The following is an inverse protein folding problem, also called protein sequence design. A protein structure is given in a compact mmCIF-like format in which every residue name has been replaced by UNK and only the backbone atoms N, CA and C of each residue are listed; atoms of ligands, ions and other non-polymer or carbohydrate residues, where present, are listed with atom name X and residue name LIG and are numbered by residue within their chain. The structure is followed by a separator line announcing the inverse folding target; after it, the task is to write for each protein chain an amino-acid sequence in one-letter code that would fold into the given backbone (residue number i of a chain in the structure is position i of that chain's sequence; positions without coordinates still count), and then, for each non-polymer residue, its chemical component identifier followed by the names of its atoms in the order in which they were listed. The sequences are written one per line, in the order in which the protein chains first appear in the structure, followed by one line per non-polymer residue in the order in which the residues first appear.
data_IF_147780900404
#
_entry.id   IF_147780900404
#
_cell.length_a   1.000
_cell.length_b   1.000
_cell.length_c   1.000
_cell.angle_alpha   90.00
_cell.angle_beta   90.00
_cell.angle_gamma   90.00
#
_symmetry.space_group_name_H-M   'P 1'
#
loop_
_entity.id
_entity.type
_entity.pdbx_description
1 polymer ?
#
# COMPACT_ATOMS: atom_id res chain seq x y z
N UNK A 1 -9.64 0.67 13.40
CA UNK A 1 -9.14 -0.50 12.02
C UNK A 1 -7.49 -0.21 12.60
N UNK A 2 -7.15 -1.96 12.55
CA UNK A 2 -5.67 -2.15 12.75
C UNK A 2 -4.98 -1.62 11.93
N UNK A 3 -3.73 -1.05 12.10
CA UNK A 3 -2.39 -0.20 11.60
C UNK A 3 -1.86 -1.75 11.30
N UNK A 4 -1.35 -2.25 10.01
CA UNK A 4 -0.72 -3.66 9.60
C UNK A 4 0.67 -3.30 9.64
N UNK A 5 1.21 -2.29 9.53
CA UNK A 5 2.75 -1.71 9.86
C UNK A 5 3.23 -1.38 10.90
N UNK A 6 2.18 -0.84 12.29
CA UNK A 6 2.59 -1.27 13.30
C UNK A 6 2.16 -2.79 14.15
N UNK A 7 1.43 -3.90 13.88
CA UNK A 7 1.32 -4.85 13.87
C UNK A 7 2.85 -5.80 13.75
N UNK A 8 3.30 -5.40 12.62
CA UNK A 8 4.67 -5.67 11.77
C UNK A 8 5.81 -5.03 12.52
N UNK A 9 5.63 -4.38 12.69
CA UNK A 9 6.92 -3.37 13.33
C UNK A 9 7.54 -2.59 12.50
N UNK A 10 6.65 -2.33 11.44
CA UNK A 10 7.47 -1.63 10.13
C UNK A 10 6.89 -0.26 9.99
N UNK A 11 8.09 0.51 9.48
CA UNK A 11 7.56 2.08 9.38
C UNK A 11 6.10 2.43 8.11
N UNK A 12 5.76 3.24 8.50
CA UNK A 12 4.29 3.25 7.57
C UNK A 12 4.77 4.05 6.09
N UNK A 13 5.78 2.97 4.86
CA UNK A 13 5.79 3.65 3.76
C UNK A 13 5.70 2.36 3.28
N UNK A 14 5.91 3.21 1.54
CA UNK A 14 5.52 2.37 0.49
C UNK A 14 6.46 0.79 -0.15
N UNK A 15 7.34 2.07 0.32
CA UNK A 15 8.97 1.45 -0.71
C UNK A 15 9.29 0.39 0.28
N UNK A 16 8.78 -0.62 0.59
CA UNK A 16 8.94 -2.10 1.19
C UNK A 16 9.08 -3.32 0.00
N UNK A 17 10.59 -4.08 0.56
CA UNK A 17 11.04 -5.07 -0.39
C UNK A 17 9.92 -6.08 0.18
N UNK A 18 9.12 -7.56 -0.52
CA UNK A 18 9.01 -8.62 -0.03
C UNK A 18 9.55 -9.28 0.96
N UNK A 19 10.80 -9.20 1.18
CA UNK A 19 12.00 -9.61 2.11
C UNK A 19 12.05 -8.61 3.37
N UNK A 20 11.78 -7.21 3.41
CA UNK A 20 11.86 -6.73 4.63
C UNK A 20 10.04 -6.98 5.34
N UNK A 21 8.89 -6.96 4.66
CA UNK A 21 7.92 -7.33 5.16
C UNK A 21 7.73 -9.20 5.84
N UNK A 22 8.89 -9.95 4.67
CA UNK A 22 8.92 -11.22 5.57
C UNK A 22 9.35 -11.36 6.49
N UNK A 23 10.72 -10.50 6.92
CA UNK A 23 11.42 -10.63 7.95
C UNK A 23 11.01 -9.98 9.09
N UNK A 24 10.00 -8.94 8.97
CA UNK A 24 9.41 -8.21 9.81
C UNK A 24 8.29 -9.35 10.79
N UNK A 25 7.28 -9.98 9.54
CA UNK A 25 6.56 -11.53 9.95
C UNK A 25 7.23 -12.46 10.82
N UNK A 26 8.60 -12.75 10.60
CA UNK A 26 8.82 -14.02 11.39
C UNK A 26 9.78 -13.46 13.06
N UNK A 27 10.03 -12.11 12.51
CA UNK A 27 10.04 -11.37 13.84
C UNK A 27 9.50 -11.26 15.00
N UNK A 28 8.06 -10.94 14.48
CA UNK A 28 6.88 -11.22 15.08
C UNK A 28 6.47 -12.21 15.72
N UNK A 29 6.37 -13.20 14.76
CA UNK A 29 5.66 -14.40 14.91
C UNK A 29 6.64 -14.91 15.62
N UNK A 30 8.05 -15.41 15.83
CA UNK A 30 9.12 -15.85 16.87
C UNK A 30 8.69 -15.70 18.44
N UNK A 31 8.50 -14.14 18.64
CA UNK A 31 7.53 -13.55 20.20
C UNK A 31 6.44 -14.22 20.58
N UNK A 32 5.78 -15.05 19.73
CA UNK A 32 4.42 -15.71 19.98
C UNK A 32 4.21 -17.18 19.73
N UNK A 33 5.40 -17.99 19.90
CA UNK A 33 5.27 -19.19 20.29
C UNK A 33 4.42 -19.55 21.27
N UNK A 34 3.53 -20.30 21.01
CA UNK A 34 2.67 -21.06 21.66
C UNK A 34 3.14 -21.78 22.99
N UNK A 35 4.35 -22.75 23.06
CA UNK A 35 5.31 -23.37 24.01
C UNK A 35 5.61 -22.66 24.51
N UNK A 36 5.63 -20.87 24.74
CA UNK A 36 5.83 -20.03 26.32
C UNK A 36 4.76 -19.57 26.25
N UNK A 37 3.32 -20.46 26.11
CA UNK A 37 2.60 -19.93 27.66
C UNK A 37 2.64 -20.54 28.38
N UNK A 38 2.13 -20.02 29.57
CA UNK A 38 2.28 -20.47 30.55
C UNK A 38 0.67 -21.52 31.31
N UNK A 39 -0.08 -21.00 30.72
CA UNK A 39 -1.81 -21.55 30.67
C UNK A 39 -2.31 -21.55 29.42
N UNK A 40 -3.50 -21.99 29.24
CA UNK A 40 -4.54 -22.26 28.07
C UNK A 40 -4.58 -20.76 27.26
N UNK A 41 -5.16 -20.12 28.50
CA UNK A 41 -5.93 -18.54 27.97
C UNK A 41 -4.45 -17.99 27.14
N UNK A 42 -3.53 -17.91 27.79
CA UNK A 42 -2.04 -17.35 27.48
C UNK A 42 -1.84 -18.29 26.22
N UNK A 43 -2.12 -19.09 26.18
CA UNK A 43 -1.93 -20.46 24.40
C UNK A 43 -3.06 -19.81 23.63
N UNK A 44 -3.89 -19.54 24.03
CA UNK A 44 -5.07 -18.93 23.09
C UNK A 44 -4.82 -17.41 22.45
N UNK A 45 -4.68 -16.30 23.58
CA UNK A 45 -4.26 -15.27 23.04
C UNK A 45 -2.71 -15.50 22.08
N UNK A 46 -1.62 -16.09 22.42
CA UNK A 46 -0.53 -15.91 21.77
C UNK A 46 -1.17 -16.71 20.06
N UNK A 47 -1.84 -17.94 19.92
CA UNK A 47 -2.17 -17.90 18.80
C UNK A 47 -3.43 -16.72 17.80
N UNK A 48 -4.00 -16.30 18.89
CA UNK A 48 -5.23 -14.89 18.44
C UNK A 48 -3.34 -13.90 17.46
N UNK A 49 -2.86 -13.16 18.73
CA UNK A 49 -1.88 -12.91 17.83
C UNK A 49 -1.29 -12.71 16.76
N UNK A 50 -0.59 -14.34 16.81
CA UNK A 50 -0.14 -14.89 15.39
C UNK A 50 -0.94 -14.53 14.33
N UNK A 51 -2.10 -15.02 14.51
CA UNK A 51 -3.22 -14.83 13.57
C UNK A 51 -3.28 -13.44 12.58
N UNK A 52 -3.63 -12.61 13.68
CA UNK A 52 -3.45 -10.97 13.05
C UNK A 52 -2.04 -10.59 12.68
N UNK A 53 -0.78 -11.33 13.37
CA UNK A 53 0.40 -10.81 12.48
C UNK A 53 0.32 -11.49 10.73
N UNK A 54 0.05 -12.55 10.92
CA UNK A 54 -0.03 -13.25 9.18
C UNK A 54 -0.86 -12.43 8.56
N UNK A 55 -2.10 -12.11 9.72
CA UNK A 55 -3.49 -11.03 8.35
C UNK A 55 -3.00 -10.01 7.98
N UNK A 56 -2.06 -9.16 8.53
CA UNK A 56 -1.18 -8.03 9.02
C UNK A 56 -0.11 -8.07 7.67
N UNK A 57 1.10 -9.07 7.91
CA UNK A 57 1.60 -9.64 6.42
C UNK A 57 0.78 -9.48 5.20
N UNK A 58 -0.42 -10.63 5.41
CA UNK A 58 -0.92 -10.21 3.73
C UNK A 58 -1.19 -9.19 3.25
N UNK A 59 -1.76 -8.00 3.86
CA UNK A 59 -1.92 -7.05 3.97
C UNK A 59 -1.20 -6.03 3.48
N UNK A 60 -0.02 -5.93 3.87
CA UNK A 60 1.23 -5.00 2.93
C UNK A 60 2.04 -5.89 2.20
N UNK A 61 2.44 -7.49 1.87
CA UNK A 61 3.13 -8.13 1.21
C UNK A 61 3.20 -7.43 0.29
N UNK A 62 2.34 -7.24 -0.93
CA UNK A 62 2.07 -6.61 -2.50
C UNK A 62 1.72 -5.44 -2.45
N UNK A 63 2.82 -4.86 -3.70
CA UNK A 63 2.46 -2.84 -3.83
C UNK A 63 1.00 -2.58 -3.50
N UNK A 64 0.12 -3.16 -4.37
CA UNK A 64 -1.27 -2.83 -4.57
C UNK A 64 -1.92 -3.09 -3.43
N UNK A 65 -1.77 -3.91 -2.46
CA UNK A 65 -2.52 -4.37 -1.00
C UNK A 65 -1.88 -2.88 -0.02
N UNK A 66 -0.44 -2.91 -0.24
CA UNK A 66 0.39 -2.35 0.92
C UNK A 66 0.05 -0.18 0.09
N UNK A 67 -0.34 -0.17 -1.23
CA UNK A 67 -0.54 1.12 -1.27
C UNK A 67 -2.07 1.79 -0.97
N UNK A 68 -2.93 0.41 -1.09
CA UNK A 68 -4.51 0.56 -0.54
C UNK A 68 -4.46 0.93 1.30
N UNK A 69 -3.48 -0.36 1.61
CA UNK A 69 -3.40 0.56 3.34
C UNK A 69 -3.06 1.35 3.93
N UNK A 70 -2.08 2.61 2.77
CA UNK A 70 -1.71 3.74 3.45
C UNK A 70 -2.65 4.58 2.83
N UNK A 71 -3.02 4.46 2.32
CA UNK A 71 -4.25 5.55 1.60
C UNK A 71 -5.41 5.19 2.71
N UNK A 72 -5.90 3.97 3.12
CA UNK A 72 -6.69 3.89 4.18
C UNK A 72 -6.01 4.94 5.44
N UNK A 73 -5.34 4.69 5.94
CA UNK A 73 -4.18 5.01 7.38
C UNK A 73 -4.12 6.97 6.99
N UNK A 74 -3.85 7.53 5.63
CA UNK A 74 -3.67 9.15 5.47
C UNK A 74 -5.64 9.31 5.46
N UNK A 75 -6.35 8.34 5.39
CA UNK A 75 -7.73 9.11 5.75
C UNK A 75 -8.16 9.60 3.99
N UNK A 76 -6.95 8.67 3.00
CA UNK A 76 -7.22 9.35 1.61
C UNK A 76 -8.18 8.08 0.52
N UNK A 77 -8.78 6.99 1.62
CA UNK A 77 -9.16 5.84 1.15
C UNK A 77 -10.31 6.40 -0.62
N UNK A 78 -11.07 7.52 0.05
CA UNK A 78 -12.12 7.71 -0.73
C UNK A 78 -11.87 8.51 -2.26
N UNK A 79 -10.46 8.72 -2.47
CA UNK A 79 -10.00 9.04 -3.62
C UNK A 79 -9.83 8.03 -4.50
N UNK A 80 -9.89 6.75 -3.88
CA UNK A 80 -9.93 5.52 -5.05
C UNK A 80 -11.09 4.98 -5.60
N UNK A 81 -12.21 6.21 -5.48
CA UNK A 81 -13.90 5.85 -6.29
C UNK A 81 -13.55 7.22 -7.36
N UNK A 82 -12.44 8.35 -7.02
CA UNK A 82 -12.57 9.37 -8.32
C UNK A 82 -12.39 9.14 -9.55
N UNK A 83 -13.39 9.56 -10.43
CA UNK A 83 -13.21 9.25 -11.96
C UNK A 83 -11.87 8.96 -12.47
N UNK A 84 -11.35 8.23 -13.46
CA UNK A 84 -10.51 8.02 -14.02
C UNK A 84 -10.11 9.61 -15.44
N UNK A 85 -9.28 10.06 -15.33
CA UNK A 85 -9.16 11.24 -16.17
C UNK A 85 -9.64 10.97 -17.82
N UNK A 86 -9.60 11.78 -18.44
CA UNK A 86 -10.44 10.77 -20.33
C UNK A 86 -8.73 10.58 -20.73
N UNK A 87 -7.63 11.08 -20.24
CA UNK A 87 -6.89 10.55 -20.90
C UNK A 87 -6.43 8.89 -20.80
N UNK A 88 -6.54 8.33 -19.69
CA UNK A 88 -6.56 7.22 -19.13
C UNK A 88 -7.81 6.19 -19.88
N UNK A 89 -8.92 6.67 -20.10
CA UNK A 89 -10.29 6.04 -20.34
C UNK A 89 -9.82 5.87 -21.77
N UNK A 90 -9.26 6.71 -22.60
CA UNK A 90 -8.60 6.32 -24.13
C UNK A 90 -7.86 4.91 -24.08
N UNK A 91 -7.03 5.39 -23.43
CA UNK A 91 -5.58 4.62 -23.10
C UNK A 91 -6.20 3.01 -22.95
N UNK A 92 -7.48 2.90 -22.13
CA UNK A 92 -7.71 1.68 -21.67
C UNK A 92 -8.60 0.96 -22.23
N UNK A 93 -9.43 2.32 -23.34
CA UNK A 93 -10.35 1.23 -24.34
C UNK A 93 -9.17 0.86 -25.96
N UNK A 94 -8.16 1.88 -26.04
CA UNK A 94 -7.45 1.48 -27.25
C UNK A 94 -6.81 -0.39 -26.74
N UNK A 95 -6.04 -0.28 -25.61
CA UNK A 95 -5.83 -1.50 -24.73
C UNK A 95 -6.75 -2.67 -24.66
N UNK A 96 -7.86 -2.30 -24.87
CA UNK A 96 -9.19 -3.78 -25.12
C UNK A 96 -9.33 -4.13 -26.02
N UNK A 97 -9.58 -3.29 -27.10
CA UNK A 97 -9.58 -3.26 -28.27
C UNK A 97 -8.75 -4.27 -28.97
N UNK A 98 -7.11 -3.63 -28.72
CA UNK A 98 -6.46 -4.82 -28.68
C UNK A 98 -6.31 -6.08 -28.66
N UNK A 99 -6.49 -6.28 -27.01
CA UNK A 99 -6.78 -7.22 -26.11
C UNK A 99 -7.57 -8.45 -26.91
N UNK A 100 -8.70 -7.52 -27.43
CA UNK A 100 -9.78 -8.79 -27.88
C UNK A 100 -9.49 -8.61 -29.02
N UNK A 101 -8.93 -8.12 -30.36
CA UNK A 101 -8.49 -8.57 -31.48
C UNK A 101 -7.40 -9.39 -31.37
N UNK A 102 -6.45 -9.64 -30.73
CA UNK A 102 -5.09 -10.81 -30.33
C UNK A 102 -6.04 -11.76 -29.49
N UNK A 103 -6.87 -11.91 -29.13
CA UNK A 103 -7.78 -13.27 -28.49
C UNK A 103 -8.33 -13.65 -29.51
N UNK A 104 -9.19 -13.08 -30.36
CA UNK A 104 -10.12 -13.53 -31.15
C UNK A 104 -9.68 -13.74 -32.28
N UNK A 105 -8.42 -13.54 -32.83
CA UNK A 105 -8.05 -14.34 -33.87
C UNK A 105 -6.36 -15.43 -33.53
N UNK A 106 -6.77 -15.71 -32.15
CA UNK A 106 -5.34 -17.09 -31.59
C UNK A 106 -4.10 -15.99 -32.32
N UNK A 107 -4.12 -15.04 -32.61
CA UNK A 107 -2.47 -14.69 -32.42
C UNK A 107 -2.18 -14.38 -31.18
N UNK A 108 -0.64 -15.74 -31.03
CA UNK A 108 0.29 -15.73 -30.06
C UNK A 108 1.00 -14.76 -29.79
N UNK A 109 1.31 -14.26 -30.90
CA UNK A 109 2.46 -13.33 -31.37
C UNK A 109 2.33 -11.62 -30.73
N UNK A 110 0.72 -11.49 -31.09
CA UNK A 110 0.35 -10.31 -30.88
C UNK A 110 -0.09 -9.94 -29.59
N UNK A 111 -0.60 -11.29 -28.93
CA UNK A 111 -0.86 -11.55 -27.59
C UNK A 111 0.91 -11.60 -26.63
N UNK A 112 1.23 -12.10 -27.19
CA UNK A 112 2.95 -11.75 -26.19
C UNK A 112 3.50 -10.97 -26.24
N UNK A 113 3.66 -9.87 -27.71
CA UNK A 113 3.79 -8.06 -27.70
C UNK A 113 3.25 -7.19 -26.55
N UNK A 114 1.97 -7.53 -27.02
CA UNK A 114 0.87 -6.71 -25.99
C UNK A 114 0.84 -6.72 -24.81
N UNK A 115 1.56 -8.26 -23.97
CA UNK A 115 1.70 -8.48 -23.01
C UNK A 115 3.02 -7.74 -21.86
N UNK A 116 3.67 -7.74 -23.39
CA UNK A 116 5.34 -6.91 -22.82
C UNK A 116 4.87 -5.59 -22.97
N UNK A 117 4.20 -4.86 -23.64
CA UNK A 117 4.01 -3.67 -23.46
C UNK A 117 3.08 -3.56 -22.17
N UNK A 118 1.72 -3.57 -21.86
CA UNK A 118 1.24 -4.06 -20.83
C UNK A 118 2.28 -4.14 -19.57
N UNK A 119 3.06 -4.75 -19.37
CA UNK A 119 3.81 -5.27 -18.39
C UNK A 119 4.89 -3.90 -18.10
N UNK A 120 5.63 -3.12 -19.55
CA UNK A 120 6.13 -1.83 -19.17
C UNK A 120 5.49 -0.97 -18.74
N UNK A 121 4.24 -0.45 -19.67
CA UNK A 121 3.17 -0.04 -18.76
C UNK A 121 3.06 0.34 -16.95
N UNK A 122 3.08 -1.05 -16.70
CA UNK A 122 2.71 -1.26 -15.24
C UNK A 122 4.14 -0.75 -14.44
N UNK A 123 5.17 -1.06 -15.08
CA UNK A 123 6.07 -0.66 -14.14
C UNK A 123 6.37 0.61 -14.42
N UNK A 124 6.10 1.56 -14.99
CA UNK A 124 5.87 2.86 -15.50
C UNK A 124 5.01 3.66 -13.86
N UNK A 125 4.12 2.89 -14.09
CA UNK A 125 2.92 2.99 -13.31
C UNK A 125 3.09 2.81 -11.78
N UNK A 126 3.66 1.92 -11.62
CA UNK A 126 4.72 1.63 -10.34
C UNK A 126 5.39 2.67 -10.07
N UNK A 127 6.08 2.97 -10.82
CA UNK A 127 6.95 4.17 -10.25
C UNK A 127 6.43 5.41 -10.02
N UNK A 128 5.33 5.62 -10.63
CA UNK A 128 4.30 6.85 -10.60
C UNK A 128 3.94 6.89 -9.20
N UNK A 129 3.30 5.83 -8.39
CA UNK A 129 2.32 5.24 -7.52
C UNK A 129 4.01 5.28 -6.32
N UNK A 130 4.84 5.01 -6.78
CA UNK A 130 6.00 5.34 -5.38
C UNK A 130 6.33 6.21 -5.11
N UNK A 131 6.52 7.06 -6.67
CA UNK A 131 7.15 8.70 -6.26
C UNK A 131 5.96 9.62 -5.60
N UNK A 132 4.21 9.34 -5.90
CA UNK A 132 3.47 9.83 -4.77
C UNK A 132 3.39 9.85 -3.69
N UNK A 133 3.95 8.49 -2.99
CA UNK A 133 3.78 8.24 -1.62
C UNK A 133 5.38 8.58 -1.08
N UNK A 134 6.24 9.04 -1.80
CA UNK A 134 7.46 9.70 -1.51
C UNK A 134 7.15 11.19 -1.15
N UNK A 135 6.05 11.59 -2.15
CA UNK A 135 5.82 12.91 -1.83
C UNK A 135 5.06 13.57 -0.70
N UNK A 136 4.03 12.39 -0.77
CA UNK A 136 2.91 12.44 0.50
C UNK A 136 3.69 11.98 2.23
N UNK A 137 4.74 11.37 1.58
CA UNK A 137 5.12 10.87 3.24
C UNK A 137 6.68 10.92 2.97
N UNK A 138 7.27 12.15 3.09
CA UNK A 138 8.78 12.06 3.15
C UNK A 138 9.09 11.28 4.34
N UNK A 139 10.14 10.62 4.00
CA UNK A 139 10.74 9.74 5.20
C UNK A 139 11.05 10.49 6.49
N UNK A 140 10.57 9.97 7.30
CA UNK A 140 10.64 10.97 8.66
C UNK A 140 12.58 11.26 8.53
N UNK A 141 12.69 12.17 8.50
CA UNK A 141 14.20 12.43 8.56
C UNK A 141 14.46 11.18 10.45
N UNK A 142 15.82 11.13 10.44
CA UNK A 142 15.72 10.10 12.12
C UNK A 142 15.99 11.78 12.75
N UNK A 143 14.47 11.52 13.48
CA UNK A 143 14.47 12.00 15.20
C UNK A 143 15.64 11.95 15.78
N UNK A 144 16.39 12.51 16.02
CA UNK A 144 17.77 12.43 16.77
C UNK A 144 17.45 12.60 17.74
N UNK A 145 17.17 12.20 18.46
CA UNK A 145 16.21 12.66 20.03
C UNK A 145 17.41 12.97 20.83
N UNK A 146 17.76 13.58 20.53
CA UNK A 146 18.51 15.02 21.56
C UNK A 146 17.44 15.33 22.48
N UNK A 147 16.62 14.76 23.51
CA UNK A 147 16.29 14.92 24.46
C UNK A 147 17.43 15.67 25.39
N UNK A 148 17.78 17.02 25.91
CA UNK A 148 18.26 17.15 26.73
C UNK A 148 17.52 17.55 27.91
N UNK A 149 17.49 16.61 29.01
CA UNK A 149 16.67 16.56 30.27
C UNK A 149 17.41 18.14 30.90
N UNK A 150 16.27 18.78 31.35
CA UNK A 150 16.00 20.01 32.65
C UNK A 150 14.55 20.93 31.85
N UNK A 151 14.15 21.10 32.57
CA UNK A 151 13.44 21.34 34.32
C UNK A 151 12.50 21.98 34.03
N UNK A 152 11.56 21.37 35.03
CA UNK A 152 10.52 22.25 35.47
C UNK A 152 10.03 24.15 35.39
N UNK A 153 8.02 23.37 34.91
CA UNK A 153 7.61 24.88 35.38
C UNK A 153 6.19 24.15 34.98
N UNK A 154 5.56 24.76 36.22
CA UNK A 154 3.78 24.55 36.42
C UNK A 154 2.57 24.18 35.41
N UNK A 155 2.00 23.60 35.65
CA UNK A 155 0.93 23.34 34.68
C UNK A 155 -0.07 24.57 34.04
N UNK A 156 -0.50 24.92 32.81
CA UNK A 156 -1.26 25.80 32.22
C UNK A 156 -2.47 25.27 31.48
N UNK A 157 -3.50 25.34 31.76
CA UNK A 157 -4.89 24.52 31.13
C UNK A 157 -4.59 25.16 29.74
N UNK A 158 -5.06 23.48 28.71
CA UNK A 158 -5.07 23.53 27.62
C UNK A 158 -6.69 23.79 27.28
N UNK A 159 -6.85 25.12 27.05
CA UNK A 159 -8.66 25.34 26.07
C UNK A 159 -7.75 25.08 23.88
N UNK A 160 -7.58 24.16 23.48
CA UNK A 160 -7.39 24.29 22.15
C UNK A 160 -8.66 23.40 21.32
N UNK A 161 -9.61 24.04 20.84
CA UNK A 161 -10.28 23.48 19.76
C UNK A 161 -9.40 22.61 19.17
N UNK A 162 -10.17 21.42 18.39
CA UNK A 162 -10.00 20.94 17.69
C UNK A 162 -9.53 21.26 16.65
N UNK A 163 -8.13 21.24 15.64
CA UNK A 163 -7.44 21.29 14.85
C UNK A 163 -7.72 20.05 13.77
N UNK A 164 -9.05 20.09 13.14
CA UNK A 164 -8.96 19.70 12.30
C UNK A 164 -7.79 19.73 11.40
N UNK A 165 -6.99 19.10 11.24
CA UNK A 165 -5.64 19.32 10.08
C UNK A 165 -5.77 18.88 8.93
N UNK A 166 -6.27 20.56 8.32
CA UNK A 166 -6.42 20.85 6.86
C UNK A 166 -4.72 20.39 6.12
N UNK A 167 -5.15 19.09 5.56
CA UNK A 167 -3.90 18.53 4.56
C UNK A 167 -3.42 19.59 3.74
N UNK A 168 -2.45 19.42 3.89
CA UNK A 168 -1.58 20.74 2.92
C UNK A 168 -2.14 20.07 1.22
N UNK A 169 -2.00 21.56 0.74
CA UNK A 169 -2.43 21.16 -1.07
C UNK A 169 -1.62 20.29 -1.80
N UNK A 170 -0.46 20.24 -1.42
CA UNK A 170 0.64 19.26 -1.89
C UNK A 170 0.78 18.14 -1.59
N UNK A 171 -0.18 17.78 -0.58
CA UNK A 171 -0.12 16.23 0.25
C UNK A 171 -1.86 15.42 -0.03
N UNK A 172 -2.66 16.15 -0.29
CA UNK A 172 -4.04 16.25 -0.53
C UNK A 172 -3.47 15.85 -2.19
N UNK A 173 -2.74 16.62 -3.30
CA UNK A 173 -2.40 16.07 -4.09
C UNK A 173 -1.88 14.85 -4.70
N UNK A 174 -0.55 14.65 -3.97
CA UNK A 174 0.07 13.44 -3.96
C UNK A 174 -0.82 11.92 -3.97
N UNK A 175 -1.49 12.05 -2.89
CA UNK A 175 -2.39 11.09 -2.61
C UNK A 175 -3.88 10.83 -3.39
N UNK A 176 -4.00 12.18 -4.38
CA UNK A 176 -5.38 11.77 -5.81
C UNK A 176 -4.50 11.18 -6.51
N UNK A 177 -3.15 11.72 -6.78
CA UNK A 177 -2.06 11.12 -7.73
C UNK A 177 -1.67 9.76 -7.63
N UNK A 178 -1.54 9.26 -6.13
CA UNK A 178 -1.33 7.99 -5.64
C UNK A 178 -2.55 6.70 -5.93
N UNK A 179 -3.68 7.53 -5.56
CA UNK A 179 -5.32 6.69 -5.55
C UNK A 179 -5.04 6.62 -7.37
N UNK A 180 -4.78 7.67 -7.97
CA UNK A 180 -5.73 7.26 -9.23
C UNK A 180 -4.23 6.54 -10.25
N UNK A 181 -3.16 6.37 -9.76
CA UNK A 181 -1.92 5.22 -10.10
C UNK A 181 -2.37 4.08 -9.23
N UNK A 182 -2.82 3.81 -8.67
CA UNK A 182 -3.45 2.18 -7.88
C UNK A 182 -4.83 1.72 -8.60
N UNK A 183 -5.26 2.66 -9.23
CA UNK A 183 -6.57 2.42 -9.80
C UNK A 183 -6.53 1.98 -11.37
N UNK A 184 -5.37 2.74 -11.82
CA UNK A 184 -4.32 2.39 -13.31
C UNK A 184 -3.56 0.83 -13.13
N UNK A 185 -2.82 0.75 -12.08
CA UNK A 185 -2.19 -0.59 -11.86
C UNK A 185 -3.42 -1.51 -11.81
N UNK A 186 -4.55 -1.86 -11.38
CA UNK A 186 -5.77 -2.85 -11.29
C UNK A 186 -6.05 -2.85 -12.47
N UNK A 187 -6.39 -2.08 -13.71
CA UNK A 187 -6.82 -2.42 -15.03
C UNK A 187 -5.81 -2.71 -15.16
N UNK A 188 -4.49 -2.73 -15.69
CA UNK A 188 -3.28 -3.39 -16.06
C UNK A 188 -3.15 -4.69 -16.00
N UNK A 189 -3.23 -4.77 -14.14
CA UNK A 189 -3.19 -5.84 -14.03
C UNK A 189 -4.46 -6.88 -14.43
N UNK A 190 -5.70 -6.72 -14.50
CA UNK A 190 -7.18 -7.61 -15.13
C UNK A 190 -6.66 -7.62 -16.72
N UNK A 191 -5.64 -6.37 -17.31
CA UNK A 191 -5.52 -6.47 -18.50
C UNK A 191 -4.55 -7.95 -18.77
N UNK A 192 -3.22 -7.97 -18.16
CA UNK A 192 -2.43 -9.06 -17.95
C UNK A 192 -3.03 -10.22 -17.95
N UNK A 193 -3.88 -10.61 -16.62
CA UNK A 193 -4.31 -11.88 -16.21
C UNK A 193 -5.65 -12.41 -17.53
N UNK A 194 -6.11 -11.10 -18.28
CA UNK A 194 -7.17 -11.61 -19.62
C UNK A 194 -5.89 -12.48 -21.23
N UNK A 195 -4.68 -11.59 -20.47
CA UNK A 195 -3.94 -11.89 -21.87
C UNK A 195 -3.41 -13.41 -21.94
N UNK A 196 -3.15 -13.60 -20.29
CA UNK A 196 -2.08 -15.01 -19.89
C UNK A 196 -2.94 -16.20 -19.81
N UNK A 197 -4.52 -15.73 -19.45
CA UNK A 197 -5.47 -16.51 -19.08
C UNK A 197 -5.78 -17.62 -20.32
N UNK A 198 -6.28 -18.87 -20.44
CA UNK A 198 -6.77 -19.52 -21.37
C UNK A 198 -8.37 -18.73 -22.04
N UNK A 199 -8.67 -19.06 -22.87
CA UNK A 199 -9.76 -17.90 -23.33
C UNK A 199 -10.84 -18.45 -23.38
#
# INVERSE_FOLDING_TARGET
MEDPFRILGLPRQFDLTPAEVTAAHLRAVSRLHPDRATDEVQRVQMVQEAAAVGAAKQRVAHDLTRAEELLKLLGARSFLSAPLAPQYLLETMEWRDAIEDACSHGDGTARAELTVRIRQRRTEELATLAGAFRTAMPLAEPEISERPLSQSATPATPDIHGTSAVMSSDLRTALQDAAAALVRLRYLDRMLDRLTGDP
#
